data_IF_076811581868
#
_entry.id   IF_076811581868
#
_cell.length_a   1.000
_cell.length_b   1.000
_cell.length_c   1.000
_cell.angle_alpha   90.00
_cell.angle_beta   90.00
_cell.angle_gamma   90.00
#
_symmetry.space_group_name_H-M   'P 1'
#
loop_
_entity.id
_entity.type
_entity.pdbx_description
1 polymer ?
#
# COMPACT_ATOMS: atom_id res chain seq x y z
N UNK A 1 7.55 10.18 2.81
CA UNK A 1 8.49 9.32 2.70
C UNK A 1 7.72 8.03 1.46
N UNK A 2 8.28 7.75 0.47
CA UNK A 2 8.29 6.80 -0.62
C UNK A 2 9.22 5.88 -0.63
N UNK A 3 8.28 4.73 -1.35
CA UNK A 3 9.13 3.56 -1.43
C UNK A 3 8.55 2.77 -2.54
N UNK A 4 9.17 1.56 -2.88
CA UNK A 4 8.79 0.83 -3.83
C UNK A 4 8.79 -0.77 -3.61
N UNK A 5 8.13 -1.70 -4.27
CA UNK A 5 7.83 -2.60 -3.74
C UNK A 5 7.58 -3.46 -4.92
N UNK A 6 8.11 -4.85 -5.04
CA UNK A 6 7.07 -5.98 -5.89
C UNK A 6 6.57 -6.58 -5.00
N UNK A 7 5.47 -6.95 -5.65
CA UNK A 7 3.81 -7.62 -4.99
C UNK A 7 3.24 -8.45 -6.41
N UNK A 8 3.42 -9.86 -6.41
CA UNK A 8 2.86 -10.44 -7.73
C UNK A 8 3.65 -10.37 -8.90
N UNK A 9 4.95 -9.73 -8.84
CA UNK A 9 5.77 -9.57 -10.21
C UNK A 9 5.78 -8.43 -10.91
N UNK A 10 4.82 -7.48 -9.94
CA UNK A 10 4.75 -6.24 -10.56
C UNK A 10 4.79 -5.54 -9.21
N UNK A 11 5.51 -4.08 -9.95
CA UNK A 11 6.05 -3.01 -8.84
C UNK A 11 5.17 -2.41 -8.52
N UNK A 12 5.10 -1.15 -7.33
CA UNK A 12 4.34 -0.90 -6.96
C UNK A 12 5.18 0.07 -5.97
N UNK A 13 5.10 1.50 -6.54
CA UNK A 13 5.31 2.97 -6.00
C UNK A 13 4.51 3.39 -4.62
N UNK A 14 4.94 3.32 -3.42
CA UNK A 14 4.32 3.95 -2.31
C UNK A 14 4.22 4.94 -1.45
N UNK A 15 3.61 6.18 -1.44
CA UNK A 15 3.83 7.17 -0.89
C UNK A 15 2.94 7.77 0.28
N UNK A 16 3.65 7.87 1.42
CA UNK A 16 2.68 8.37 2.69
C UNK A 16 1.96 9.94 2.38
N UNK A 17 0.67 9.80 2.95
CA UNK A 17 0.28 10.90 2.64
C UNK A 17 -0.18 11.25 3.99
N UNK A 18 -0.37 10.49 4.99
CA UNK A 18 -0.20 11.11 6.67
C UNK A 18 -0.10 9.57 6.96
N UNK A 19 -0.34 9.38 8.49
CA UNK A 19 -0.24 8.62 9.64
C UNK A 19 -0.77 6.89 9.17
N UNK A 20 -2.28 7.34 8.55
CA UNK A 20 -3.46 6.05 8.14
C UNK A 20 -3.91 6.06 6.70
N UNK A 21 -3.02 7.07 5.27
CA UNK A 21 -3.12 6.69 4.48
C UNK A 21 -1.93 6.63 4.14
N UNK A 22 -1.73 5.72 2.55
CA UNK A 22 -0.46 5.58 1.55
C UNK A 22 -1.20 5.50 0.20
N UNK A 23 -0.72 6.19 -0.95
CA UNK A 23 -1.09 6.36 -2.11
C UNK A 23 0.17 5.29 -2.49
N UNK A 24 -0.76 4.91 -3.32
CA UNK A 24 -0.49 3.20 -3.93
C UNK A 24 -0.81 3.53 -5.60
N UNK A 25 0.81 3.64 -6.18
CA UNK A 25 0.77 3.62 -8.14
C UNK A 25 1.80 2.53 -8.55
N UNK A 26 0.73 2.60 -9.55
CA UNK A 26 1.30 1.08 -10.21
C UNK A 26 0.83 1.31 -12.09
N UNK A 27 1.01 0.73 -12.47
CA UNK A 27 1.06 0.75 -14.41
C UNK A 27 -0.21 0.81 -14.65
N UNK A 28 -1.20 0.64 -13.57
CA UNK A 28 -2.55 0.07 -13.96
C UNK A 28 -3.59 1.61 -13.01
N UNK A 29 -2.48 2.50 -12.49
CA UNK A 29 -2.88 3.52 -11.80
C UNK A 29 -2.52 3.63 -10.57
N UNK A 30 -3.64 4.70 -9.78
CA UNK A 30 -3.45 5.14 -8.40
C UNK A 30 -4.31 4.70 -7.60
N UNK A 31 -4.08 4.52 -6.99
CA UNK A 31 -4.71 3.92 -5.57
C UNK A 31 -4.37 4.32 -3.99
N UNK A 32 -5.34 5.09 -3.29
CA UNK A 32 -5.10 5.19 -1.81
C UNK A 32 -6.06 3.94 -1.27
N UNK A 33 -4.70 3.71 -0.08
CA UNK A 33 -5.07 2.80 0.95
C UNK A 33 -5.18 3.18 2.35
N UNK A 34 -6.13 2.99 2.91
CA UNK A 34 -6.06 3.30 4.54
C UNK A 34 -6.52 2.53 5.42
N UNK A 35 -5.85 2.69 6.47
CA UNK A 35 -5.83 1.26 8.05
C UNK A 35 -6.71 2.04 8.86
N UNK A 36 -7.71 1.73 9.01
CA UNK A 36 -8.71 1.16 10.00
C UNK A 36 -8.37 0.36 11.26
N UNK A 37 -8.79 -0.70 11.49
CA UNK A 37 -8.55 -1.99 12.23
C UNK A 37 -8.03 -2.68 11.61
N UNK A 38 -8.14 -2.65 9.69
CA UNK A 38 -7.61 -3.21 8.91
C UNK A 38 -7.35 -2.81 7.60
N UNK A 39 -6.13 -2.79 6.84
CA UNK A 39 -6.03 -1.97 5.42
C UNK A 39 -7.06 -2.14 4.74
N UNK A 40 -7.66 -0.95 3.78
CA UNK A 40 -8.98 -0.92 3.30
C UNK A 40 -8.46 0.11 1.55
N UNK A 41 -8.98 -0.10 0.93
CA UNK A 41 -8.90 0.34 -0.06
C UNK A 41 -10.08 1.18 -0.64
N UNK A 42 -10.27 2.88 -0.93
CA UNK A 42 -11.66 3.68 -1.58
C UNK A 42 -11.82 2.38 -3.32
N UNK A 43 -10.81 2.67 -3.34
CA UNK A 43 -11.08 1.71 -5.32
C UNK A 43 -11.58 0.28 -5.08
N UNK A 44 -11.87 -0.14 -6.24
CA UNK A 44 -12.05 -1.85 -5.94
C UNK A 44 -11.39 -2.63 -6.25
N UNK A 45 -10.36 -2.64 -5.31
CA UNK A 45 -9.84 -4.11 -5.63
C UNK A 45 -9.54 -5.06 -4.98
N UNK A 46 -8.93 -6.42 -5.03
CA UNK A 46 -9.35 -7.15 -4.48
C UNK A 46 -8.79 -7.51 -3.35
N UNK A 47 -9.56 -7.65 -2.22
CA UNK A 47 -9.47 -8.17 -1.26
C UNK A 47 -8.18 -8.52 -0.86
N UNK A 48 -7.48 -9.45 -0.96
CA UNK A 48 -6.44 -10.34 -0.97
C UNK A 48 -4.99 -9.52 -1.61
N UNK A 49 -5.56 -8.27 -2.46
CA UNK A 49 -4.33 -7.35 -3.17
C UNK A 49 -3.87 -6.32 -1.99
N UNK A 50 -5.40 -5.81 -1.35
CA UNK A 50 -5.21 -4.95 -0.26
C UNK A 50 -4.80 -5.23 0.86
N UNK A 51 -4.73 -6.40 1.21
CA UNK A 51 -4.31 -7.25 2.93
C UNK A 51 -2.54 -7.42 2.12
N UNK A 52 -2.18 -7.78 1.00
CA UNK A 52 -0.85 -7.82 0.55
C UNK A 52 -0.02 -7.03 0.78
N UNK A 53 -0.27 -5.64 -0.07
CA UNK A 53 -0.26 -4.46 -0.23
C UNK A 53 0.28 -3.65 1.84
N UNK A 54 -0.97 -4.00 2.36
CA UNK A 54 -0.67 -3.43 3.44
C UNK A 54 0.24 -4.35 4.31
N UNK A 55 0.62 -5.43 4.24
CA UNK A 55 1.81 -5.90 4.66
C UNK A 55 2.95 -5.68 4.89
N UNK A 56 2.96 -5.10 3.10
CA UNK A 56 4.21 -4.48 2.02
C UNK A 56 4.61 -3.39 3.55
N UNK A 57 3.45 -2.39 3.15
CA UNK A 57 3.76 -1.14 4.11
C UNK A 57 4.15 -1.36 5.48
N UNK A 58 3.17 -1.97 6.79
CA UNK A 58 3.58 -2.59 7.68
C UNK A 58 5.04 -3.07 8.41
N UNK A 59 5.35 -3.79 6.94
CA UNK A 59 7.11 -4.45 7.01
C UNK A 59 7.86 -3.54 6.58
N UNK A 60 7.78 -2.32 5.66
CA UNK A 60 8.20 -1.01 5.27
C UNK A 60 9.01 -0.42 6.87
N UNK A 61 7.47 -0.24 7.44
CA UNK A 61 7.54 1.06 8.81
C UNK A 61 8.04 -0.19 9.85
N UNK A 62 8.23 -1.65 9.66
CA UNK A 62 8.28 -1.66 11.25
C UNK A 62 10.18 -2.01 10.82
N UNK A 63 10.87 -1.81 9.42
CA UNK A 63 12.43 -1.84 9.53
C UNK A 63 12.68 -0.63 9.84
N UNK A 64 11.71 0.86 9.54
CA UNK A 64 12.60 1.84 10.04
C UNK A 64 12.56 1.93 11.56
N UNK A 65 11.95 1.39 12.46
CA UNK A 65 12.26 1.21 13.80
C UNK A 65 13.64 0.37 14.41
#
# INVERSE_FOLDING_TARGET
MEFEAEVHGENYGFSFLNDTSVLVSCRHGEYILYKTKNWRCADDLPRTLVEELGEVIEGHLHLQF
#
